data_IF_052219759842
#
_entry.id   IF_052219759842
#
_cell.length_a   1.000
_cell.length_b   1.000
_cell.length_c   1.000
_cell.angle_alpha   90.00
_cell.angle_beta   90.00
_cell.angle_gamma   90.00
#
_symmetry.space_group_name_H-M   'P 1'
#
loop_
_entity.id
_entity.type
_entity.pdbx_description
1 polymer ?
#
# COMPACT_ATOMS: atom_id res chain seq x y z
N UNK A 1 16.99 3.09 15.46
CA UNK A 1 18.74 2.83 15.81
C UNK A 1 19.63 4.00 15.92
N UNK A 2 20.26 4.78 17.09
CA UNK A 2 20.73 5.45 17.07
C UNK A 2 22.61 5.28 16.06
N UNK A 3 23.07 6.84 16.20
CA UNK A 3 23.92 6.93 15.00
C UNK A 3 25.84 6.31 16.22
N UNK A 4 26.48 5.92 15.48
CA UNK A 4 27.94 5.68 16.34
C UNK A 4 27.85 6.54 17.60
N UNK A 5 27.30 8.26 18.00
CA UNK A 5 27.71 8.58 18.87
C UNK A 5 26.60 9.14 19.85
N UNK A 6 25.29 7.77 19.68
CA UNK A 6 24.35 7.63 20.61
C UNK A 6 23.38 8.65 20.23
N UNK A 7 22.92 9.56 19.04
CA UNK A 7 22.10 10.71 19.32
C UNK A 7 21.28 9.95 18.09
N UNK A 8 19.50 10.13 18.75
CA UNK A 8 18.64 9.93 17.38
C UNK A 8 18.80 10.02 16.36
N UNK A 9 18.72 8.63 14.86
CA UNK A 9 18.91 9.21 13.85
C UNK A 9 17.94 10.30 13.48
N UNK A 10 18.15 11.61 12.83
CA UNK A 10 17.16 12.19 12.69
C UNK A 10 16.55 12.08 11.11
N UNK A 11 15.35 12.44 10.67
CA UNK A 11 14.56 11.97 9.56
C UNK A 11 15.41 11.90 8.04
N UNK A 12 16.43 13.25 8.27
CA UNK A 12 17.24 13.54 7.19
C UNK A 12 18.15 12.43 6.81
N UNK A 13 18.29 11.37 7.85
CA UNK A 13 19.30 10.01 8.25
C UNK A 13 19.00 8.96 7.28
N UNK A 14 17.25 9.25 7.23
CA UNK A 14 16.39 8.08 6.26
C UNK A 14 16.35 8.40 4.94
N UNK A 15 16.37 9.40 4.90
CA UNK A 15 16.55 10.13 3.47
C UNK A 15 17.95 9.78 2.66
N UNK A 16 18.82 8.60 3.47
CA UNK A 16 20.05 8.91 2.26
C UNK A 16 20.21 6.87 2.28
N UNK A 17 19.15 6.27 1.19
CA UNK A 17 19.45 5.29 0.93
C UNK A 17 18.78 4.69 -0.66
N UNK A 18 19.23 6.08 -1.82
CA UNK A 18 18.64 6.32 -2.64
C UNK A 18 19.90 6.16 -4.07
N UNK A 19 20.78 6.44 -3.31
CA UNK A 19 22.17 6.20 -4.38
C UNK A 19 22.50 4.65 -4.23
N UNK A 20 21.75 3.96 -4.00
CA UNK A 20 21.79 2.52 -4.01
C UNK A 20 21.09 1.68 -4.87
N UNK A 21 20.66 2.59 -6.44
CA UNK A 21 19.87 2.27 -7.38
C UNK A 21 21.35 1.11 -8.38
N UNK A 22 20.61 -0.17 -8.45
CA UNK A 22 21.47 -1.00 -9.29
C UNK A 22 21.57 -0.16 -10.45
N UNK A 23 22.99 -0.35 -11.13
CA UNK A 23 23.41 0.37 -12.50
C UNK A 23 22.12 0.31 -13.64
N UNK A 24 21.94 0.80 -14.49
CA UNK A 24 21.27 0.09 -15.88
C UNK A 24 21.38 -1.32 -16.32
N UNK A 25 22.57 -1.31 -16.07
CA UNK A 25 22.84 -2.44 -17.30
C UNK A 25 22.52 -3.44 -16.24
N UNK A 26 22.83 -3.34 -15.05
CA UNK A 26 22.19 -4.61 -14.16
C UNK A 26 20.42 -4.86 -13.78
N UNK A 27 19.82 -4.05 -14.05
CA UNK A 27 18.07 -4.16 -14.50
C UNK A 27 18.19 -3.93 -15.54
N UNK A 28 19.06 -4.30 -16.76
CA UNK A 28 18.24 -5.00 -18.09
C UNK A 28 18.42 -5.84 -17.77
N UNK A 29 19.18 -7.12 -17.20
CA UNK A 29 19.32 -8.38 -16.95
C UNK A 29 18.61 -8.97 -16.63
N UNK A 30 18.13 -8.02 -15.05
CA UNK A 30 17.05 -8.64 -14.41
C UNK A 30 15.82 -8.59 -14.65
N UNK A 31 15.40 -7.71 -15.63
CA UNK A 31 13.87 -7.45 -16.58
C UNK A 31 14.09 -8.35 -17.54
N UNK A 32 15.40 -8.75 -17.89
CA UNK A 32 15.26 -9.54 -19.05
C UNK A 32 14.88 -11.35 -18.79
N UNK A 33 15.89 -11.25 -17.47
CA UNK A 33 15.30 -12.79 -16.63
C UNK A 33 13.91 -13.21 -16.46
N UNK A 34 13.31 -11.63 -16.01
CA UNK A 34 12.11 -11.59 -15.10
C UNK A 34 10.95 -11.98 -16.30
N UNK A 35 11.17 -11.19 -17.64
CA UNK A 35 10.43 -11.42 -18.41
C UNK A 35 10.23 -12.97 -19.03
N UNK A 36 11.57 -14.25 -18.64
CA UNK A 36 11.86 -15.31 -19.22
C UNK A 36 10.47 -16.24 -18.42
N UNK A 37 10.73 -15.53 -16.70
CA UNK A 37 10.04 -16.44 -16.26
C UNK A 37 8.43 -15.87 -15.99
N UNK A 38 7.81 -14.78 -16.41
CA UNK A 38 6.70 -14.39 -16.28
C UNK A 38 6.14 -15.18 -16.99
N UNK A 39 4.12 -15.09 -16.33
CA UNK A 39 3.25 -16.18 -16.82
C UNK A 39 3.53 -17.91 -15.91
N UNK A 40 4.58 -17.99 -15.48
CA UNK A 40 5.09 -18.90 -15.16
C UNK A 40 4.31 -19.29 -13.45
N UNK A 41 3.69 -20.57 -13.13
CA UNK A 41 3.12 -20.89 -11.80
C UNK A 41 1.57 -19.60 -11.81
N UNK A 42 1.42 -19.33 -10.62
CA UNK A 42 0.59 -18.31 -9.70
C UNK A 42 0.69 -16.80 -9.92
N UNK A 43 0.04 -15.97 -10.00
CA UNK A 43 0.14 -14.58 -9.98
C UNK A 43 1.03 -14.73 -8.75
N UNK A 44 1.99 -14.00 -7.88
CA UNK A 44 2.59 -13.13 -6.83
C UNK A 44 3.34 -14.80 -6.39
N UNK A 45 3.22 -15.63 -6.77
CA UNK A 45 4.08 -16.97 -6.50
C UNK A 45 5.79 -16.35 -6.24
N UNK A 46 6.48 -16.78 -5.26
CA UNK A 46 7.44 -16.41 -5.08
C UNK A 46 8.36 -17.34 -5.56
N UNK A 47 8.79 -18.21 -5.87
CA UNK A 47 9.30 -19.40 -6.59
C UNK A 47 9.50 -18.95 -7.87
N UNK A 48 8.85 -18.26 -8.91
CA UNK A 48 8.97 -17.55 -10.27
C UNK A 48 9.58 -15.89 -10.03
N UNK A 49 9.79 -15.62 -8.93
CA UNK A 49 10.34 -14.46 -9.03
C UNK A 49 11.40 -13.91 -9.20
N UNK A 50 12.16 -13.15 -9.10
CA UNK A 50 13.78 -12.39 -9.21
C UNK A 50 13.90 -12.57 -8.05
N UNK A 51 15.44 -12.33 -7.45
CA UNK A 51 15.99 -12.49 -5.94
C UNK A 51 15.75 -11.09 -5.39
N UNK A 52 15.77 -9.66 -6.23
CA UNK A 52 15.52 -8.86 -5.77
C UNK A 52 14.23 -8.43 -5.46
N UNK A 53 13.04 -9.56 -5.62
CA UNK A 53 11.76 -9.18 -5.58
C UNK A 53 11.45 -10.21 -4.10
N UNK A 54 12.28 -11.57 -4.53
CA UNK A 54 11.93 -12.19 -3.24
C UNK A 54 12.11 -11.55 -2.13
N UNK A 55 13.18 -10.80 -2.27
CA UNK A 55 14.46 -9.98 -0.75
C UNK A 55 13.21 -9.23 0.02
N UNK A 56 12.80 -8.54 -0.97
CA UNK A 56 11.85 -7.39 -1.61
C UNK A 56 10.62 -7.70 -0.54
N UNK A 57 9.75 -8.81 -0.85
CA UNK A 57 8.20 -9.11 -0.55
C UNK A 57 8.23 -10.19 0.51
N UNK A 58 9.21 -10.76 0.66
CA UNK A 58 10.17 -11.72 1.78
C UNK A 58 9.21 -11.76 2.80
N UNK A 59 9.25 -10.15 3.56
CA UNK A 59 9.12 -10.10 4.76
C UNK A 59 7.54 -9.51 4.64
N UNK A 60 6.68 -9.12 3.41
CA UNK A 60 4.80 -9.18 3.48
C UNK A 60 4.72 -10.79 3.10
N UNK A 61 5.18 -11.45 2.70
CA UNK A 61 4.83 -13.19 2.75
C UNK A 61 5.05 -14.09 3.79
N UNK A 62 5.82 -13.53 4.61
CA UNK A 62 6.39 -14.36 5.40
C UNK A 62 6.40 -13.77 6.97
N UNK A 63 6.68 -12.38 7.17
CA UNK A 63 6.94 -11.44 8.09
C UNK A 63 5.32 -11.50 9.21
N UNK A 64 5.93 -11.18 10.43
CA UNK A 64 4.84 -10.85 11.02
C UNK A 64 4.14 -9.46 10.89
N UNK A 65 4.30 -8.49 9.92
CA UNK A 65 3.23 -7.50 9.92
C UNK A 65 4.34 -6.35 9.06
N UNK A 66 3.99 -5.56 8.67
CA UNK A 66 4.61 -4.41 8.09
C UNK A 66 3.95 -2.69 8.86
N UNK A 67 4.77 -1.87 8.01
CA UNK A 67 4.26 -0.65 7.86
C UNK A 67 4.68 -0.05 6.72
N UNK A 68 3.58 1.15 6.82
CA UNK A 68 3.26 1.71 5.46
C UNK A 68 3.93 3.33 5.67
N UNK A 69 4.29 3.92 5.73
CA UNK A 69 4.53 5.36 5.85
C UNK A 69 4.32 6.23 4.94
N UNK A 70 3.14 7.17 4.78
CA UNK A 70 3.19 8.56 3.82
C UNK A 70 3.72 9.55 3.83
N UNK A 71 4.21 9.65 2.46
CA UNK A 71 5.43 10.97 2.04
C UNK A 71 4.47 12.29 1.93
N UNK A 72 4.61 13.17 2.55
CA UNK A 72 4.20 14.44 2.53
C UNK A 72 4.68 15.18 1.50
N UNK A 73 6.27 15.44 1.97
CA UNK A 73 6.76 16.84 1.36
C UNK A 73 8.27 16.28 0.35
N UNK A 74 8.15 16.35 -1.02
CA UNK A 74 9.27 16.22 -1.91
C UNK A 74 8.56 16.53 -3.27
N UNK A 75 8.52 17.97 -3.52
CA UNK A 75 8.25 18.34 -4.98
C UNK A 75 8.93 18.24 -6.26
N UNK A 76 10.23 17.38 -6.22
CA UNK A 76 11.06 17.72 -6.79
C UNK A 76 11.98 16.37 -7.80
N UNK A 77 12.16 15.28 -6.59
CA UNK A 77 13.21 14.49 -6.87
C UNK A 77 12.29 13.18 -7.59
N UNK A 78 11.39 12.70 -8.23
CA UNK A 78 11.44 11.97 -9.19
C UNK A 78 10.70 12.24 -10.65
N UNK A 79 11.60 12.18 -11.30
CA UNK A 79 11.21 12.07 -12.47
C UNK A 79 10.62 10.74 -13.21
N UNK A 80 9.45 11.18 -13.70
CA UNK A 80 8.71 10.52 -13.64
C UNK A 80 6.66 9.98 -13.00
N UNK A 81 7.16 10.20 -11.51
CA UNK A 81 5.77 10.55 -10.75
C UNK A 81 5.44 11.95 -10.34
N UNK A 82 4.38 12.27 -11.13
CA UNK A 82 4.27 13.80 -10.99
C UNK A 82 2.82 13.95 -9.68
N UNK A 83 2.82 12.90 -9.01
CA UNK A 83 1.66 13.14 -7.68
C UNK A 83 2.19 13.04 -6.44
N UNK A 84 1.15 13.48 -5.62
CA UNK A 84 0.74 13.85 -3.91
C UNK A 84 0.79 12.35 -3.02
N UNK A 85 0.49 11.12 -3.84
CA UNK A 85 1.01 10.09 -3.40
C UNK A 85 1.68 9.34 -3.10
N UNK A 86 2.67 8.64 -2.49
CA UNK A 86 3.57 8.47 -2.13
C UNK A 86 3.56 7.66 -0.75
N UNK A 87 4.37 6.97 -0.55
CA UNK A 87 4.38 5.90 0.10
C UNK A 87 5.60 4.34 0.02
N UNK A 88 6.42 4.31 1.58
CA UNK A 88 7.59 3.50 2.27
C UNK A 88 6.94 2.39 2.58
N UNK A 89 7.01 1.36 2.00
CA UNK A 89 6.57 0.11 2.65
C UNK A 89 7.82 -0.75 3.41
N UNK A 90 8.06 -0.53 4.42
CA UNK A 90 8.78 -1.44 5.82
C UNK A 90 8.59 -2.22 6.42
N UNK A 91 9.33 -3.58 6.84
CA UNK A 91 8.50 -4.15 7.94
C UNK A 91 8.73 -4.05 9.25
N UNK A 92 8.41 -4.23 10.39
CA UNK A 92 8.30 -4.20 11.53
C UNK A 92 9.78 -3.17 12.35
N UNK A 93 11.04 -3.96 11.76
CA UNK A 93 12.28 -3.97 12.38
C UNK A 93 12.79 -2.02 11.25
N UNK A 94 11.80 -1.75 10.45
CA UNK A 94 11.92 -0.81 9.78
C UNK A 94 13.12 -1.10 8.56
N UNK A 95 13.17 -1.86 8.25
CA UNK A 95 14.12 -2.36 6.88
C UNK A 95 12.90 -2.09 5.41
N UNK A 96 13.38 -1.19 4.97
CA UNK A 96 12.72 -0.60 3.61
C UNK A 96 12.27 -2.25 2.72
N UNK A 97 11.25 -2.07 2.48
CA UNK A 97 11.03 -2.90 1.11
C UNK A 97 10.77 -2.71 -0.39
N UNK A 98 9.84 -1.56 -0.40
CA UNK A 98 8.91 -1.06 -1.39
C UNK A 98 8.87 0.23 -1.16
N UNK A 99 9.05 0.89 -2.44
CA UNK A 99 8.61 2.46 -2.86
C UNK A 99 7.63 2.08 -3.35
N UNK A 100 6.28 3.04 -3.01
CA UNK A 100 4.76 2.83 -3.48
C UNK A 100 4.50 4.35 -4.65
N UNK A 101 4.17 4.91 -5.71
CA UNK A 101 4.00 5.95 -5.76
C UNK A 101 2.47 5.41 -6.97
N UNK A 102 1.65 6.87 -6.73
CA UNK A 102 0.98 7.12 -8.16
C UNK A 102 1.60 7.28 -9.48
N UNK A 103 0.89 6.48 -10.59
CA UNK A 103 1.42 6.82 -11.81
C UNK A 103 0.11 7.74 -12.31
N UNK A 104 0.16 8.30 -12.78
CA UNK A 104 -0.50 9.20 -13.73
C UNK A 104 -0.37 10.27 -14.24
N UNK A 105 -0.78 10.34 -16.05
CA UNK A 105 -0.55 11.73 -16.32
C UNK A 105 -1.36 12.55 -16.41
N UNK A 106 -1.46 13.61 -16.64
CA UNK A 106 -2.58 14.87 -16.63
C UNK A 106 -3.61 15.92 -16.05
N UNK A 107 -3.62 16.61 -16.30
CA UNK A 107 -4.18 17.72 -15.90
C UNK A 107 -5.52 17.83 -15.65
N UNK A 108 -6.72 16.63 -16.60
CA UNK A 108 -7.79 16.43 -16.47
C UNK A 108 -7.81 15.30 -15.30
N UNK A 109 -7.53 15.04 -14.71
CA UNK A 109 -7.41 14.31 -13.45
C UNK A 109 -7.50 14.97 -12.03
N UNK A 110 -6.26 15.79 -12.74
CA UNK A 110 -6.85 16.74 -10.99
C UNK A 110 -8.22 17.23 -11.16
N UNK A 111 -8.87 18.04 -12.23
CA UNK A 111 -10.07 18.11 -12.46
C UNK A 111 -11.28 17.17 -11.65
N UNK A 112 -11.09 15.67 -11.92
CA UNK A 112 -11.93 15.00 -11.44
C UNK A 112 -11.47 14.64 -9.78
N UNK A 113 -10.63 14.90 -9.49
CA UNK A 113 -10.02 14.60 -8.04
C UNK A 113 -10.99 14.42 -6.68
N UNK A 114 -11.99 15.51 -7.25
CA UNK A 114 -12.63 15.96 -5.95
C UNK A 114 -14.25 14.91 -6.25
N UNK A 115 -14.42 14.61 -7.39
CA UNK A 115 -15.27 13.68 -7.34
C UNK A 115 -15.01 12.22 -7.42
N UNK A 116 -14.34 12.02 -6.18
CA UNK A 116 -14.39 10.44 -5.51
C UNK A 116 -15.80 9.52 -5.89
N UNK A 117 -16.47 8.57 -6.41
CA UNK A 117 -15.42 7.74 -6.72
C UNK A 117 -14.90 7.65 -8.31
N UNK A 118 -15.34 9.27 -8.91
CA UNK A 118 -15.15 9.08 -10.27
C UNK A 118 -13.15 9.00 -11.28
N UNK A 119 -12.36 8.75 -9.82
CA UNK A 119 -10.87 8.91 -10.13
C UNK A 119 -10.68 7.65 -10.64
N UNK A 120 -9.55 6.91 -11.14
CA UNK A 120 -8.66 6.84 -11.81
C UNK A 120 -7.16 6.66 -11.42
N UNK A 121 -6.91 5.72 -10.55
CA UNK A 121 -5.90 6.08 -9.73
C UNK A 121 -4.93 4.65 -9.85
N UNK A 122 -3.91 4.51 -10.54
CA UNK A 122 -2.63 3.61 -10.61
C UNK A 122 -1.79 4.00 -9.49
N UNK A 123 -1.45 2.83 -9.09
CA UNK A 123 -0.12 2.45 -7.92
C UNK A 123 1.06 1.71 -8.33
N UNK A 124 1.95 2.08 -8.61
CA UNK A 124 3.44 1.12 -8.73
C UNK A 124 3.97 0.91 -6.94
N UNK A 125 4.20 -0.41 -7.34
CA UNK A 125 5.22 -1.08 -6.30
C UNK A 125 6.51 -1.22 -6.51
N UNK A 126 8.20 -0.34 -6.28
CA UNK A 126 8.87 -0.87 -6.88
C UNK A 126 9.76 -1.30 -5.87
N UNK A 127 10.81 -2.18 -6.10
CA UNK A 127 12.14 -2.09 -5.47
C UNK A 127 13.23 -1.41 -5.29
N UNK A 128 14.30 -1.35 -4.93
CA UNK A 128 15.18 -0.40 -4.58
C UNK A 128 15.90 -0.07 -5.91
N UNK A 129 15.81 -1.64 -6.74
CA UNK A 129 16.74 -1.13 -8.29
C UNK A 129 15.30 -0.93 -9.17
N UNK A 130 13.81 -0.81 -8.79
CA UNK A 130 13.14 -0.50 -9.92
C UNK A 130 12.23 -1.24 -10.64
N UNK A 131 12.43 -2.66 -9.96
CA UNK A 131 11.79 -4.11 -10.45
C UNK A 131 10.71 -3.61 -9.88
N UNK A 132 9.18 -3.40 -10.71
CA UNK A 132 8.04 -3.74 -10.06
C UNK A 132 7.61 -4.67 -9.35
N UNK A 133 7.14 -4.82 -8.13
CA UNK A 133 7.02 -5.97 -7.16
C UNK A 133 5.28 -6.23 -7.45
N UNK A 134 4.58 -5.04 -7.61
CA UNK A 134 3.28 -4.81 -7.48
C UNK A 134 2.21 -4.11 -8.61
N UNK A 135 1.22 -3.95 -9.00
CA UNK A 135 0.38 -2.42 -9.41
C UNK A 135 -0.83 -3.12 -8.83
N UNK A 136 -1.45 -1.74 -8.36
CA UNK A 136 -2.96 -1.83 -8.17
C UNK A 136 -3.07 -0.90 -9.26
N UNK A 137 -4.59 -0.78 -9.70
CA UNK A 137 -5.23 -0.31 -10.53
C UNK A 137 -6.92 -0.12 -10.17
N UNK A 138 -7.37 0.93 -9.70
CA UNK A 138 -8.23 1.47 -9.57
C UNK A 138 -9.22 2.08 -10.71
N UNK A 139 -9.91 1.25 -11.63
CA UNK A 139 -10.87 1.95 -13.23
C UNK A 139 -12.07 2.56 -11.98
N UNK A 140 -12.73 3.51 -13.11
CA UNK A 140 -13.67 4.14 -12.87
C UNK A 140 -14.60 3.23 -12.67
N UNK A 141 -15.23 3.85 -11.35
CA UNK A 141 -16.46 2.94 -10.74
C UNK A 141 -18.12 4.09 -10.13
N UNK A 142 -18.88 3.39 -11.14
CA UNK A 142 -20.02 4.23 -10.80
C UNK A 142 -20.62 4.36 -9.04
N UNK A 143 -20.50 3.40 -8.35
CA UNK A 143 -21.63 2.82 -6.94
C UNK A 143 -19.86 2.70 -5.78
N UNK A 144 -19.52 1.11 -6.40
CA UNK A 144 -18.53 0.30 -5.73
C UNK A 144 -17.04 0.44 -6.06
N UNK A 145 -16.69 0.61 -5.36
CA UNK A 145 -15.03 0.41 -5.31
C UNK A 145 -14.73 -0.66 -5.94
N UNK A 146 -13.78 -0.63 -6.81
CA UNK A 146 -13.44 -2.05 -7.47
C UNK A 146 -11.59 -1.93 -7.99
N UNK A 147 -11.29 -2.36 -7.41
CA UNK A 147 -9.38 -2.28 -7.70
C UNK A 147 -9.05 -3.45 -8.09
N UNK A 148 -8.15 -4.02 -9.48
CA UNK A 148 -7.02 -4.96 -9.44
C UNK A 148 -5.39 -4.60 -9.15
N UNK A 149 -5.34 -5.37 -8.32
CA UNK A 149 -3.83 -6.25 -8.13
C UNK A 149 -3.53 -6.80 -9.16
N UNK A 150 -2.29 -6.84 -9.63
CA UNK A 150 -1.20 -7.18 -10.61
C UNK A 150 -0.41 -7.85 -10.07
N UNK A 151 0.28 -8.60 -10.35
CA UNK A 151 1.87 -8.99 -9.81
C UNK A 151 2.81 -8.56 -10.57
N UNK A 152 4.35 -8.62 -10.45
CA UNK A 152 4.88 -8.26 -11.15
C UNK A 152 5.28 -8.34 -12.47
N UNK A 153 4.84 -9.42 -12.95
CA UNK A 153 4.74 -9.94 -14.06
C UNK A 153 3.64 -9.51 -14.99
N UNK A 154 2.67 -8.32 -14.21
CA UNK A 154 1.43 -7.78 -14.49
C UNK A 154 0.18 -8.74 -15.07
N UNK A 155 -0.01 -10.07 -14.67
CA UNK A 155 -0.69 -11.09 -14.52
C UNK A 155 -1.58 -10.42 -13.11
N UNK A 156 -2.94 -10.22 -13.47
CA UNK A 156 -3.76 -10.66 -12.26
C UNK A 156 -3.93 -11.37 -11.34
N UNK A 157 -3.59 -10.63 -9.86
CA UNK A 157 -3.24 -11.20 -8.72
C UNK A 157 -4.27 -11.77 -8.19
N UNK A 158 -5.39 -10.33 -8.49
CA UNK A 158 -6.83 -10.50 -7.32
C UNK A 158 -7.18 -9.07 -7.58
N UNK A 159 -8.25 -9.44 -6.74
CA UNK A 159 -9.38 -7.69 -6.95
C UNK A 159 -9.90 -7.99 -5.22
N UNK A 160 -9.94 -5.74 -5.14
CA UNK A 160 -10.74 -5.79 -4.10
C UNK A 160 -12.14 -5.22 -4.53
N UNK A 161 -13.09 -5.85 -4.05
CA UNK A 161 -14.17 -5.19 -4.32
C UNK A 161 -14.87 -4.82 -2.86
N UNK A 162 -15.62 -3.49 -3.16
CA UNK A 162 -16.56 -2.85 -2.11
C UNK A 162 -17.91 -3.59 -2.10
N UNK A 163 -17.88 -4.10 -0.86
CA UNK A 163 -19.63 -4.70 -0.78
C UNK A 163 -20.69 -3.38 -0.04
N UNK A 164 -21.89 -3.56 -1.07
CA UNK A 164 -22.94 -2.96 0.19
C UNK A 164 -22.93 -3.45 1.40
N UNK A 165 -22.98 -2.11 2.35
CA UNK A 165 -23.36 -2.29 3.72
C UNK A 165 -23.58 -0.91 4.14
N UNK A 166 -24.96 -0.93 5.07
CA UNK A 166 -25.82 -0.05 5.63
C UNK A 166 -24.69 0.89 6.81
N UNK A 167 -24.24 -0.20 7.88
CA UNK A 167 -23.31 0.09 8.81
C UNK A 167 -21.89 0.35 8.68
N UNK A 168 -21.64 -0.51 7.86
CA UNK A 168 -19.70 -0.31 8.12
C UNK A 168 -19.31 -0.46 6.06
N UNK A 169 -18.55 -0.09 5.95
CA UNK A 169 -17.77 -0.48 4.48
C UNK A 169 -16.91 -1.93 4.51
N UNK A 170 -17.48 -2.27 3.93
CA UNK A 170 -16.44 -3.93 3.62
C UNK A 170 -16.41 -4.28 2.04
N UNK A 171 -15.31 -4.74 2.27
CA UNK A 171 -14.98 -5.40 1.02
C UNK A 171 -14.33 -6.83 0.82
N UNK A 172 -14.51 -7.51 -0.12
CA UNK A 172 -14.25 -8.53 -0.73
C UNK A 172 -12.35 -8.64 -1.13
N UNK A 173 -11.75 -9.65 -0.69
CA UNK A 173 -10.36 -9.86 -1.10
C UNK A 173 -10.61 -11.00 -2.25
N UNK A 174 -10.74 -10.78 -3.21
CA UNK A 174 -10.98 -12.03 -4.45
C UNK A 174 -9.42 -12.38 -4.99
N UNK A 175 -9.55 -13.72 -5.41
CA UNK A 175 -8.75 -14.33 -6.30
C UNK A 175 -9.11 -13.76 -7.57
N UNK A 176 -8.05 -14.14 -8.55
CA UNK A 176 -8.09 -13.36 -10.14
C UNK A 176 -9.54 -14.53 -10.69
N UNK A 177 -10.00 -15.89 -10.16
CA UNK A 177 -10.89 -16.53 -10.90
C UNK A 177 -12.68 -15.41 -9.87
N UNK A 178 -12.09 -14.97 -9.36
CA UNK A 178 -13.94 -14.02 -8.52
C UNK A 178 -13.85 -14.55 -7.29
N UNK A 179 -12.67 -15.77 -6.72
CA UNK A 179 -13.72 -16.34 -5.14
C UNK A 179 -13.20 -15.25 -4.48
N UNK A 180 -13.67 -15.34 -3.64
CA UNK A 180 -13.66 -14.76 -2.40
C UNK A 180 -12.46 -15.48 -1.33
N UNK A 181 -11.02 -14.97 -1.09
CA UNK A 181 -10.26 -15.24 -0.17
C UNK A 181 -10.28 -15.19 1.16
N UNK A 182 -10.15 -13.43 1.48
CA UNK A 182 -11.05 -13.09 2.82
C UNK A 182 -11.39 -12.09 2.75
N UNK A 183 -12.31 -10.80 4.01
CA UNK A 183 -13.04 -9.82 3.76
C UNK A 183 -12.29 -8.87 4.62
N UNK A 184 -12.07 -7.83 4.02
CA UNK A 184 -12.13 -6.36 4.66
C UNK A 184 -13.09 -5.87 5.41
N UNK A 185 -12.69 -5.89 6.89
CA UNK A 185 -14.03 -5.46 7.29
C UNK A 185 -13.49 -3.36 8.00
N UNK A 186 -13.96 -2.62 7.76
CA UNK A 186 -14.06 -1.37 8.15
C UNK A 186 -14.44 -1.01 9.65
N UNK A 187 -14.59 0.19 10.41
CA UNK A 187 -14.50 -0.15 11.82
C UNK A 187 -16.07 0.38 11.78
N UNK A 188 -16.53 0.36 12.93
CA UNK A 188 -18.68 0.64 13.06
C UNK A 188 -17.69 1.96 14.08
N UNK A 189 -16.73 1.98 14.90
CA UNK A 189 -16.75 2.56 15.98
C UNK A 189 -15.05 3.51 16.30
N UNK A 190 -14.15 2.50 16.08
CA UNK A 190 -12.72 2.82 15.94
C UNK A 190 -12.35 3.38 14.39
N UNK A 191 -12.58 4.54 14.37
CA UNK A 191 -12.02 5.26 12.84
C UNK A 191 -10.77 4.38 11.92
N UNK A 192 -9.95 4.07 12.66
CA UNK A 192 -8.27 3.76 12.44
C UNK A 192 -8.01 2.17 12.22
N UNK A 193 -8.78 1.57 12.79
CA UNK A 193 -8.73 0.04 12.64
C UNK A 193 -9.77 -0.73 11.58
N UNK A 194 -9.30 -1.67 10.45
CA UNK A 194 -9.76 -2.53 9.39
C UNK A 194 -8.95 -3.94 9.90
N UNK A 195 -10.00 -5.08 10.34
CA UNK A 195 -9.93 -6.18 10.31
C UNK A 195 -10.20 -7.01 8.89
N UNK A 196 -8.94 -7.80 8.28
CA UNK A 196 -9.16 -8.76 7.36
C UNK A 196 -9.40 -10.31 8.37
N UNK A 197 -10.36 -10.58 7.63
CA UNK A 197 -10.85 -11.93 7.77
C UNK A 197 -11.35 -12.98 6.65
N UNK A 198 -10.82 -14.37 7.44
CA UNK A 198 -10.84 -15.25 6.63
C UNK A 198 -11.55 -16.53 7.23
N UNK A 199 -12.74 -16.45 6.56
CA UNK A 199 -13.75 -17.83 7.13
C UNK A 199 -14.29 -17.48 8.17
N UNK A 200 -14.12 -15.73 8.65
CA UNK A 200 -15.14 -15.39 9.99
C UNK A 200 -13.90 -15.28 11.03
N UNK A 201 -12.98 -15.53 10.73
CA UNK A 201 -11.78 -15.47 11.79
C UNK A 201 -10.90 -14.09 11.35
N UNK A 202 -10.08 -14.02 12.24
CA UNK A 202 -9.45 -12.30 11.91
C UNK A 202 -7.83 -13.24 11.70
N UNK A 203 -7.48 -12.96 10.71
CA UNK A 203 -5.97 -13.04 10.12
C UNK A 203 -5.29 -11.92 9.70
N UNK A 204 -5.90 -10.62 9.45
CA UNK A 204 -5.06 -9.43 9.70
C UNK A 204 -5.07 -8.56 10.36
N UNK A 205 -4.60 -7.08 10.87
CA UNK A 205 -5.24 -6.39 11.42
C UNK A 205 -4.59 -5.12 10.69
N UNK A 206 -5.22 -3.77 10.29
CA UNK A 206 -4.47 -2.78 9.67
C UNK A 206 -4.64 -1.61 10.22
N UNK A 207 -3.71 -0.79 10.71
CA UNK A 207 -4.28 0.23 11.79
C UNK A 207 -3.77 1.79 10.94
N UNK A 208 -4.49 2.69 11.01
CA UNK A 208 -3.62 4.01 10.36
C UNK A 208 -3.18 4.73 11.42
N UNK A 209 -3.35 5.10 12.61
CA UNK A 209 -2.20 5.52 13.82
C UNK A 209 -1.39 4.31 14.54
N UNK A 210 -1.06 3.96 13.72
CA UNK A 210 -0.11 3.01 14.48
C UNK A 210 1.58 3.29 15.49
N UNK A 211 1.63 3.01 16.94
CA UNK A 211 2.04 3.68 17.72
C UNK A 211 3.44 2.48 18.05
N UNK A 212 3.54 1.39 17.19
CA UNK A 212 3.80 -0.09 17.79
C UNK A 212 3.65 -0.50 19.04
N UNK A 213 4.32 -1.75 18.87
CA UNK A 213 4.60 -2.39 20.15
C UNK A 213 5.70 -2.32 20.89
N UNK A 214 5.58 -1.27 21.90
CA UNK A 214 6.78 -1.23 23.17
C UNK A 214 8.03 0.17 22.35
N UNK A 215 7.78 0.69 22.02
CA UNK A 215 8.79 2.08 21.59
C UNK A 215 8.00 3.28 21.45
N UNK A 216 8.71 3.78 22.29
CA UNK A 216 8.12 5.53 22.62
C UNK A 216 8.77 6.33 22.00
N UNK A 217 9.37 5.78 20.51
CA UNK A 217 9.84 6.40 19.50
C UNK A 217 8.68 7.05 18.32
N UNK A 218 7.95 6.97 17.84
CA UNK A 218 6.74 6.86 17.27
C UNK A 218 5.75 6.75 17.25
N UNK A 219 5.28 8.72 17.62
CA UNK A 219 4.34 8.83 17.49
C UNK A 219 4.31 9.83 16.13
N UNK A 220 4.11 9.26 14.85
CA UNK A 220 3.49 10.12 13.86
C UNK A 220 2.33 9.27 13.47
N UNK A 221 1.16 10.37 13.16
CA UNK A 221 -0.31 10.00 12.96
C UNK A 221 -0.41 9.56 12.17
N UNK A 222 0.06 8.89 10.70
CA UNK A 222 0.02 9.51 9.40
C UNK A 222 0.56 7.79 8.88
N UNK A 223 1.20 7.04 9.53
CA UNK A 223 1.26 5.55 9.26
C UNK A 223 0.16 4.44 9.69
N UNK A 224 0.09 3.46 8.71
CA UNK A 224 -0.24 2.17 8.74
C UNK A 224 0.52 1.42 9.46
N UNK A 225 0.44 0.03 10.09
CA UNK A 225 0.36 -0.70 10.64
C UNK A 225 0.12 -1.64 9.86
N UNK A 226 0.46 -3.13 9.39
CA UNK A 226 -0.06 -4.20 9.04
C UNK A 226 0.23 -5.21 9.84
N UNK A 227 -0.42 -6.03 10.72
CA UNK A 227 -0.09 -7.32 11.50
C UNK A 227 -0.80 -8.51 11.14
N UNK A 228 0.29 -9.38 10.59
CA UNK A 228 -0.25 -10.77 10.43
C UNK A 228 -0.76 -11.94 11.22
N UNK A 229 -1.35 -12.40 11.74
CA UNK A 229 -1.95 -13.41 12.31
C UNK A 229 -0.82 -15.13 11.92
N UNK A 230 -0.45 -15.17 12.91
CA UNK A 230 0.18 -16.47 12.47
C UNK A 230 -0.51 -18.01 11.45
N UNK A 231 -1.74 -17.74 11.72
CA UNK A 231 -2.81 -18.63 10.69
C UNK A 231 -2.53 -18.40 9.44
N UNK A 232 -2.21 -16.88 8.90
CA UNK A 232 -2.14 -16.26 7.64
C UNK A 232 -0.99 -17.16 7.11
N UNK A 233 -0.86 -17.99 6.18
CA UNK A 233 0.09 -18.75 5.72
C UNK A 233 0.21 -18.61 4.14
N UNK A 234 -0.79 -17.92 3.45
CA UNK A 234 -1.22 -17.75 2.03
C UNK A 234 -0.32 -16.61 1.58
N UNK A 235 0.87 -16.37 1.09
CA UNK A 235 1.97 -15.27 0.19
C UNK A 235 1.46 -14.66 -0.38
N UNK A 236 0.09 -15.28 -1.62
CA UNK A 236 -0.48 -14.36 -1.92
C UNK A 236 -1.93 -13.18 -1.52
N UNK A 237 -2.31 -13.62 -0.73
CA UNK A 237 -3.20 -12.94 0.32
C UNK A 237 -2.59 -12.34 1.37
N UNK A 238 -1.89 -12.21 1.81
CA UNK A 238 -0.59 -11.30 2.32
C UNK A 238 -0.01 -10.07 1.48
N UNK A 239 0.12 -10.19 0.16
CA UNK A 239 0.10 -9.31 -0.65
C UNK A 239 -0.80 -8.25 -1.02
N UNK A 240 -2.05 -9.10 -0.88
CA UNK A 240 -3.04 -8.84 -1.32
C UNK A 240 -3.73 -7.78 -0.16
N UNK A 241 -3.35 -7.99 0.92
CA UNK A 241 -3.73 -6.91 1.97
C UNK A 241 -2.34 -5.92 2.03
N UNK A 242 -1.29 -6.26 1.56
CA UNK A 242 -0.54 -4.78 1.58
C UNK A 242 -1.57 -3.91 0.39
N UNK A 243 -2.05 -4.44 -0.25
CA UNK A 243 -2.72 -3.43 -1.36
C UNK A 243 -3.54 -3.05 -1.04
N UNK A 244 -4.66 -3.66 -0.12
CA UNK A 244 -5.66 -3.54 0.25
C UNK A 244 -5.28 -2.47 1.36
N UNK A 245 -4.31 -1.93 2.58
CA UNK A 245 -3.90 -0.96 3.04
C UNK A 245 -3.55 0.44 2.57
N UNK A 246 -3.01 0.30 1.41
CA UNK A 246 -3.20 1.62 0.37
C UNK A 246 -4.53 1.82 -0.54
N UNK A 247 -5.23 0.93 -0.53
CA UNK A 247 -6.92 0.81 -0.75
C UNK A 247 -7.64 1.98 0.14
N UNK A 248 -7.67 1.33 1.14
CA UNK A 248 -8.32 1.95 2.39
C UNK A 248 -7.74 3.45 2.94
N UNK A 249 -6.44 4.05 2.68
CA UNK A 249 -5.95 5.05 2.53
C UNK A 249 -6.32 5.93 1.81
N UNK A 250 -6.61 5.98 0.37
CA UNK A 250 -7.28 6.28 -0.90
C UNK A 250 -8.72 6.63 -0.51
N UNK A 251 -9.24 5.49 -0.13
CA UNK A 251 -10.72 5.78 0.37
C UNK A 251 -11.53 6.18 1.62
N UNK A 252 -10.59 6.03 2.68
CA UNK A 252 -10.77 6.65 3.69
C UNK A 252 -10.19 8.47 4.25
N UNK A 253 -9.27 8.28 3.58
CA UNK A 253 -8.49 9.35 4.36
C UNK A 253 -7.73 10.71 3.23
N UNK A 254 -8.06 10.32 1.94
CA UNK A 254 -7.60 11.77 1.01
C UNK A 254 -8.92 12.59 1.20
N UNK A 255 -10.18 12.20 1.77
CA UNK A 255 -10.96 13.21 1.24
C UNK A 255 -10.59 14.27 2.61
N UNK A 256 -9.65 13.61 3.27
CA UNK A 256 -9.75 15.06 4.28
C UNK A 256 -8.43 16.33 4.77
N UNK A 257 -7.70 15.70 3.23
CA UNK A 257 -6.43 16.56 3.23
C UNK A 257 -7.15 18.15 2.29
N UNK A 258 -8.09 17.90 1.60
CA UNK A 258 -9.16 19.03 1.08
C UNK A 258 -9.77 20.25 1.22
N UNK A 259 -10.21 19.79 2.83
CA UNK A 259 -11.06 20.90 2.81
C UNK A 259 -10.73 21.74 3.89
N UNK A 260 -9.53 22.38 4.77
CA UNK A 260 -9.92 23.12 5.37
C UNK A 260 -10.35 24.49 5.22
N UNK A 261 -11.66 24.74 4.60
CA UNK A 261 -12.05 25.83 4.36
C UNK A 261 -13.50 25.14 3.54
N UNK A 262 -14.43 25.70 3.81
CA UNK A 262 -16.38 25.67 3.84
C UNK A 262 -17.11 24.92 4.18
N UNK A 263 -17.01 23.48 4.65
CA UNK A 263 -18.25 23.11 5.68
C UNK A 263 -18.12 22.78 7.17
N UNK A 264 -16.71 23.22 7.77
CA UNK A 264 -17.04 23.20 9.20
C UNK A 264 -17.54 23.93 10.42
N UNK A 265 -17.83 25.04 9.18
CA UNK A 265 -18.22 26.22 10.01
C UNK A 265 -19.78 26.47 10.14
N UNK A 266 -20.56 25.73 10.28
CA UNK A 266 -22.16 25.31 10.57
C UNK A 266 -22.41 24.65 11.74
N UNK A 267 -21.87 24.00 12.17
CA UNK A 267 -21.61 23.39 13.72
C UNK A 267 -21.44 24.34 14.90
N UNK A 268 -20.65 25.21 14.80
CA UNK A 268 -20.01 26.13 15.77
C UNK A 268 -21.10 27.03 16.00
N UNK A 269 -22.37 27.24 15.91
CA UNK A 269 -23.54 28.34 15.87
C UNK A 269 -24.73 27.63 17.02
N UNK A 270 -24.21 26.53 17.77
CA UNK A 270 -25.11 26.58 18.50
C UNK A 270 -24.22 25.47 19.81
N UNK A 271 -23.07 26.36 20.73
CA UNK A 271 -22.58 26.21 22.00
C UNK A 271 -22.59 28.06 22.27
#
# INVERSE_FOLDING_TARGET
>A
MRDEHGRPKRDDELELDWKGRTAPEERAQETALAETRAGQGSPGDPRYMSLELRDALGPVMEGPGLRVHQMREWAEILVGWETRNRYEASDLEGRFLLYIGETGEGWGQALLRNLWPFRRVELEFMTKGGTRALSLEQPWTFFFTYVEVKAWDGRLMGTLQQRFGLLRRTFDICSPGGAVMATLEGPLWKPWTFHVKQRGEEVATIRKKWSGLGTEMFSDSDNFGVEFHPSLTDARLRQLVLAATLMVDLCYFEERSGHSGAVGGLLDFFD
#
